data_IF_552552354004
#
_entry.id   IF_552552354004
#
_cell.length_a   1.000
_cell.length_b   1.000
_cell.length_c   1.000
_cell.angle_alpha   90.00
_cell.angle_beta   90.00
_cell.angle_gamma   90.00
#
_symmetry.space_group_name_H-M   'P 1'
#
loop_
_entity.id
_entity.type
_entity.pdbx_description
1 polymer ?
#
# COMPACT_ATOMS: atom_id res chain seq x y z
N UNK A 1 -18.50 20.63 -7.29
CA UNK A 1 -17.86 19.31 -7.12
C UNK A 1 -17.05 19.39 -8.30
N UNK A 2 -15.31 19.07 -7.48
CA UNK A 2 -14.88 18.73 -8.94
C UNK A 2 -15.04 17.42 -9.51
N UNK A 3 -15.51 17.07 -10.65
CA UNK A 3 -15.69 15.52 -11.74
C UNK A 3 -14.26 15.68 -12.10
N UNK A 4 -13.44 13.98 -11.49
CA UNK A 4 -12.68 13.69 -12.40
C UNK A 4 -13.08 12.88 -13.63
N UNK A 5 -12.67 13.18 -14.92
CA UNK A 5 -13.13 12.69 -16.26
C UNK A 5 -12.77 11.73 -16.17
N UNK A 6 -12.60 10.53 -15.75
CA UNK A 6 -11.90 9.00 -16.32
C UNK A 6 -12.57 8.32 -17.17
N UNK A 7 -11.66 8.08 -17.98
CA UNK A 7 -12.36 7.69 -18.86
C UNK A 7 -12.18 5.75 -18.86
N UNK A 8 -13.05 5.06 -19.19
CA UNK A 8 -12.87 3.39 -19.07
C UNK A 8 -12.92 3.00 -20.27
N UNK A 9 -11.88 1.63 -21.00
CA UNK A 9 -12.39 0.87 -22.14
C UNK A 9 -13.81 0.38 -21.87
N UNK A 10 -14.27 -0.43 -22.51
CA UNK A 10 -15.42 -1.44 -22.62
C UNK A 10 -15.48 -2.77 -21.72
N UNK A 11 -14.20 -3.33 -21.83
CA UNK A 11 -13.89 -4.16 -21.31
C UNK A 11 -12.98 -4.07 -19.54
N UNK A 12 -12.85 -2.89 -19.67
CA UNK A 12 -12.74 -2.16 -17.91
C UNK A 12 -14.20 -2.20 -17.10
N UNK A 13 -15.06 -1.42 -18.17
CA UNK A 13 -16.24 -1.07 -17.80
C UNK A 13 -16.98 -2.96 -17.46
N UNK A 14 -16.89 -3.91 -18.17
CA UNK A 14 -17.13 -4.97 -17.92
C UNK A 14 -16.75 -5.56 -16.74
N UNK A 15 -15.53 -5.73 -16.81
CA UNK A 15 -14.71 -6.23 -15.68
C UNK A 15 -15.30 -5.48 -14.09
N UNK A 16 -15.39 -3.81 -13.64
CA UNK A 16 -15.81 -3.31 -12.88
C UNK A 16 -17.81 -3.38 -12.84
N UNK A 17 -18.35 -4.07 -13.64
CA UNK A 17 -19.75 -3.86 -13.94
C UNK A 17 -19.67 -5.68 -13.16
N UNK A 18 -19.41 -6.44 -13.71
CA UNK A 18 -19.24 -8.13 -12.33
C UNK A 18 -18.68 -7.87 -11.27
N UNK A 19 -17.94 -7.00 -10.93
CA UNK A 19 -17.15 -6.40 -9.66
C UNK A 19 -18.27 -6.38 -8.51
N UNK A 20 -19.03 -4.69 -9.15
CA UNK A 20 -20.07 -4.54 -8.49
C UNK A 20 -21.17 -5.11 -8.50
N UNK A 21 -21.76 -6.28 -9.10
CA UNK A 21 -22.99 -7.24 -9.47
C UNK A 21 -22.17 -8.39 -8.13
N UNK A 22 -21.00 -8.44 -8.17
CA UNK A 22 -20.74 -9.38 -7.00
C UNK A 22 -21.11 -8.90 -5.66
N UNK A 23 -20.98 -7.92 -5.70
CA UNK A 23 -21.03 -7.23 -4.19
C UNK A 23 -22.60 -6.65 -4.00
N UNK A 24 -23.53 -7.02 -5.02
CA UNK A 24 -24.73 -6.51 -4.81
C UNK A 24 -24.61 -5.38 -4.86
N UNK A 25 -24.10 -4.58 -5.48
CA UNK A 25 -23.74 -2.56 -5.76
C UNK A 25 -24.77 -2.46 -7.26
N UNK A 26 -24.85 -1.07 -6.92
CA UNK A 26 -24.37 -0.06 -8.21
C UNK A 26 -23.17 0.13 -8.90
N UNK A 27 -22.90 -0.01 -10.01
CA UNK A 27 -21.54 0.65 -10.81
C UNK A 27 -20.96 2.02 -9.93
N UNK A 28 -21.79 2.85 -9.83
CA UNK A 28 -21.28 3.78 -9.19
C UNK A 28 -21.31 4.08 -7.65
N UNK A 29 -22.26 3.26 -7.17
CA UNK A 29 -21.77 3.20 -5.62
C UNK A 29 -20.61 2.08 -5.53
N UNK A 30 -20.32 1.12 -6.36
CA UNK A 30 -18.94 0.19 -6.40
C UNK A 30 -17.98 1.41 -6.19
N UNK A 31 -17.72 1.79 -7.42
CA UNK A 31 -16.57 2.83 -7.87
C UNK A 31 -16.09 3.57 -6.58
N UNK A 32 -17.37 4.41 -5.71
CA UNK A 32 -17.46 5.75 -4.94
C UNK A 32 -16.96 4.67 -3.30
N UNK A 33 -17.88 3.93 -3.31
CA UNK A 33 -16.99 2.68 -2.06
C UNK A 33 -15.62 2.27 -2.63
N UNK A 34 -14.65 2.01 -3.75
CA UNK A 34 -13.69 1.79 -4.04
C UNK A 34 -12.56 2.79 -4.09
N UNK A 35 -13.12 3.88 -4.45
CA UNK A 35 -12.08 5.36 -4.30
C UNK A 35 -12.07 5.65 -2.28
N UNK A 36 -13.18 5.46 -1.79
CA UNK A 36 -12.69 5.33 -0.89
C UNK A 36 -12.07 4.54 0.10
N UNK A 37 -12.38 3.66 0.27
CA UNK A 37 -11.24 2.43 0.49
C UNK A 37 -9.70 2.66 0.57
N UNK A 38 -9.64 2.96 -0.94
CA UNK A 38 -8.15 3.02 -1.21
C UNK A 38 -7.40 4.00 -0.91
N UNK A 39 -8.76 5.27 -0.45
CA UNK A 39 -7.96 6.12 0.14
C UNK A 39 -7.86 6.10 1.93
N UNK A 40 -8.78 5.60 2.10
CA UNK A 40 -8.56 5.26 3.87
C UNK A 40 -6.96 4.12 3.83
N UNK A 41 -7.23 3.18 2.73
CA UNK A 41 -5.71 2.27 2.83
C UNK A 41 -4.38 2.79 2.42
N UNK A 42 -4.37 3.98 1.79
CA UNK A 42 -3.47 5.08 1.65
C UNK A 42 -3.38 5.88 3.06
N UNK A 43 -4.24 6.52 3.49
CA UNK A 43 -3.94 6.87 4.61
C UNK A 43 -3.26 6.09 5.84
N UNK A 44 -4.08 4.77 5.80
CA UNK A 44 -3.65 4.00 7.48
C UNK A 44 -1.72 3.68 6.88
N UNK A 45 -1.75 3.25 5.77
CA UNK A 45 -0.37 2.53 5.31
C UNK A 45 0.81 3.89 5.56
N UNK A 46 0.19 5.50 5.14
CA UNK A 46 1.17 6.69 5.47
C UNK A 46 1.26 6.91 7.00
N UNK A 47 0.20 6.42 7.87
CA UNK A 47 0.25 6.81 9.31
C UNK A 47 1.46 5.65 9.78
N UNK A 48 1.00 4.29 9.66
CA UNK A 48 1.81 3.14 9.61
C UNK A 48 3.27 3.25 9.37
N UNK A 49 3.70 3.66 8.49
CA UNK A 49 4.86 3.84 8.32
C UNK A 49 5.49 5.49 8.98
N UNK A 50 5.13 6.51 8.87
CA UNK A 50 5.54 7.42 10.03
C UNK A 50 5.19 6.78 11.74
N UNK A 51 4.14 6.46 11.60
CA UNK A 51 4.47 5.54 13.56
C UNK A 51 6.32 4.76 13.38
N UNK A 52 5.66 3.67 12.69
CA UNK A 52 6.88 3.11 12.30
C UNK A 52 8.25 3.48 12.68
N UNK A 53 8.31 4.53 11.61
CA UNK A 53 9.65 5.48 11.74
C UNK A 53 10.00 6.18 12.97
N UNK A 54 8.45 6.84 13.60
CA UNK A 54 9.10 7.27 15.55
C UNK A 54 9.39 5.99 16.31
N UNK A 55 9.14 4.95 15.85
CA UNK A 55 8.93 3.80 17.20
C UNK A 55 10.47 3.28 16.74
N UNK A 56 11.06 3.22 15.57
CA UNK A 56 12.64 2.79 15.53
C UNK A 56 13.61 3.84 15.84
N UNK A 57 12.84 5.37 15.78
CA UNK A 57 13.94 6.32 16.25
C UNK A 57 14.26 5.81 17.75
N UNK A 58 13.29 5.89 18.15
CA UNK A 58 12.91 5.81 20.41
C UNK A 58 13.42 4.64 20.73
N UNK A 59 13.67 3.21 19.63
CA UNK A 59 13.95 2.25 19.88
C UNK A 59 15.43 2.30 20.06
N UNK A 60 16.28 3.19 18.43
CA UNK A 60 17.69 2.97 18.70
C UNK A 60 17.98 4.38 19.32
N UNK A 61 17.07 5.10 20.31
CA UNK A 61 18.06 5.75 21.09
C UNK A 61 17.69 5.06 22.70
N UNK A 62 16.84 4.32 22.79
CA UNK A 62 16.68 3.66 24.14
C UNK A 62 17.63 2.68 24.36
N UNK A 63 17.90 1.68 22.74
CA UNK A 63 18.55 0.21 22.94
C UNK A 63 19.87 0.65 22.20
N UNK A 64 20.88 1.28 22.22
CA UNK A 64 21.86 1.26 20.87
C UNK A 64 22.49 0.01 21.05
N UNK A 65 22.64 -0.38 21.60
CA UNK A 65 23.85 -1.63 21.95
C UNK A 65 22.85 -2.97 20.81
N UNK A 66 21.73 -2.75 21.20
CA UNK A 66 20.60 -4.19 20.49
C UNK A 66 20.34 -4.15 19.12
N UNK A 67 20.69 -2.60 19.04
CA UNK A 67 20.25 -2.73 17.03
C UNK A 67 21.23 -3.64 16.52
N UNK A 68 20.85 -4.85 15.59
CA UNK A 68 21.48 -5.75 15.35
C UNK A 68 22.28 -4.73 14.06
N UNK A 69 23.63 -4.68 13.59
CA UNK A 69 24.25 -4.31 12.67
C UNK A 69 23.69 -4.10 11.17
N UNK A 70 23.52 -3.67 11.07
CA UNK A 70 22.41 -3.27 9.28
C UNK A 70 23.50 -3.96 8.31
N UNK A 71 23.22 -4.75 8.11
CA UNK A 71 23.75 -5.72 6.98
C UNK A 71 24.40 -4.99 5.89
N UNK A 72 25.53 -4.70 5.70
CA UNK A 72 25.77 -3.96 4.59
C UNK A 72 25.61 -4.19 3.28
N UNK A 73 24.64 -3.38 2.55
CA UNK A 73 24.45 -3.40 1.11
C UNK A 73 25.05 -3.39 0.61
N UNK A 74 25.65 -4.72 0.32
CA UNK A 74 27.40 -4.79 -0.35
C UNK A 74 28.16 -6.20 0.00
N UNK A 75 27.12 -7.25 0.28
CA UNK A 75 28.46 -8.67 0.25
C UNK A 75 27.13 -9.36 -0.88
N UNK A 76 26.87 -9.09 -1.52
CA UNK A 76 25.99 -10.39 -2.87
C UNK A 76 26.93 -10.50 -3.94
N UNK A 77 27.94 -11.27 -3.49
CA UNK A 77 28.84 -11.84 -4.99
C UNK A 77 29.78 -13.29 -4.15
N UNK A 78 29.43 -14.13 -4.41
CA UNK A 78 29.55 -15.38 -4.61
C UNK A 78 30.76 -16.16 -3.71
N UNK A 79 30.09 -16.98 -3.25
CA UNK A 79 30.83 -18.50 -2.12
C UNK A 79 30.31 -19.26 -2.27
N UNK A 80 29.47 -19.85 -3.43
CA UNK A 80 29.20 -21.59 -3.93
C UNK A 80 30.08 -22.26 -4.72
N UNK A 81 30.58 -23.51 -3.78
CA UNK A 81 30.96 -24.16 -5.03
C UNK A 81 32.73 -24.01 -5.22
N UNK A 82 33.26 -24.78 -4.83
CA UNK A 82 34.41 -25.94 -5.10
C UNK A 82 35.02 -26.50 -3.66
#
# INVERSE_FOLDING_TARGET
MPSLNVSFTDEELEGVRVAAAAEGKSLKQYLHDLGVREHQRNQFISGALEWGDRLRKEFDEAFPKEVPPRPAAGSGRGAAAA
#
